data_IF_682938572948
#
_entry.id   IF_682938572948
#
_cell.length_a   1.000
_cell.length_b   1.000
_cell.length_c   1.000
_cell.angle_alpha   90.00
_cell.angle_beta   90.00
_cell.angle_gamma   90.00
#
_symmetry.space_group_name_H-M   'P 1'
#
loop_
_entity.id
_entity.type
_entity.pdbx_description
1 polymer ?
#
# COMPACT_ATOMS: atom_id res chain seq x y z
N UNK A 1 0.34 37.07 6.17
CA UNK A 1 -0.19 36.15 5.11
C UNK A 1 0.21 34.28 6.07
N UNK A 2 -0.81 33.56 6.59
CA UNK A 2 -0.31 32.44 7.19
C UNK A 2 -0.52 31.47 5.65
N UNK A 3 1.31 30.81 5.96
CA UNK A 3 1.82 29.94 4.65
C UNK A 3 0.64 28.78 5.53
N UNK A 4 -0.36 28.55 5.01
CA UNK A 4 -1.32 27.31 4.65
C UNK A 4 -0.45 26.25 4.13
N UNK A 5 0.31 25.42 5.26
CA UNK A 5 1.35 24.41 4.87
C UNK A 5 0.39 23.67 3.84
N UNK A 6 0.54 23.60 2.60
CA UNK A 6 0.67 22.78 1.80
C UNK A 6 0.77 21.34 2.16
N UNK A 7 -0.78 20.54 1.83
CA UNK A 7 -1.34 19.35 2.47
C UNK A 7 -1.07 18.20 1.46
N UNK A 8 -1.00 16.99 1.77
CA UNK A 8 -1.15 16.05 0.47
C UNK A 8 -1.95 15.17 1.12
N UNK A 9 -2.42 13.91 0.59
CA UNK A 9 -2.74 12.83 0.83
C UNK A 9 -1.84 11.82 1.86
N UNK A 10 -0.63 12.00 1.36
CA UNK A 10 0.75 11.40 2.42
C UNK A 10 1.05 11.90 3.48
N UNK A 11 0.62 13.30 4.14
CA UNK A 11 1.09 13.81 4.71
C UNK A 11 -0.22 13.84 5.48
N UNK A 12 -1.56 13.64 5.34
CA UNK A 12 -2.53 13.78 6.11
C UNK A 12 -2.84 12.63 6.88
N UNK A 13 -1.88 11.12 6.22
CA UNK A 13 -1.99 9.99 7.05
C UNK A 13 -0.73 9.52 7.83
N UNK A 14 -0.92 8.44 8.63
CA UNK A 14 0.32 8.00 9.51
C UNK A 14 1.48 7.24 8.03
N UNK A 15 2.61 7.97 8.25
CA UNK A 15 3.47 6.78 7.28
C UNK A 15 3.93 5.84 7.89
N UNK A 16 4.31 4.72 6.68
CA UNK A 16 5.35 4.33 6.91
C UNK A 16 6.37 4.38 8.24
N UNK A 17 7.17 3.62 9.26
CA UNK A 17 8.18 3.95 10.17
C UNK A 17 9.04 3.23 9.36
N UNK A 18 10.54 3.65 9.66
CA UNK A 18 11.54 2.87 9.40
C UNK A 18 11.92 1.75 10.33
N UNK A 19 12.34 0.85 9.93
CA UNK A 19 12.23 -0.70 9.59
C UNK A 19 13.43 -1.14 10.52
N UNK A 20 13.36 -1.27 11.71
CA UNK A 20 14.66 -1.11 12.92
C UNK A 20 14.84 -2.40 13.34
N UNK A 21 16.41 -3.32 12.39
CA UNK A 21 16.57 -4.60 12.70
C UNK A 21 15.80 -5.88 12.09
N UNK A 22 15.19 -5.35 11.02
CA UNK A 22 13.72 -6.27 10.63
C UNK A 22 12.09 -6.21 11.81
N UNK A 23 12.35 -5.67 12.28
CA UNK A 23 11.13 -5.32 13.23
C UNK A 23 10.13 -4.29 13.06
N UNK A 24 9.11 -4.75 12.40
CA UNK A 24 7.94 -4.19 12.14
C UNK A 24 6.70 -3.72 13.39
N UNK A 25 6.68 -2.64 13.49
CA UNK A 25 5.65 -2.16 14.41
C UNK A 25 3.71 -2.23 14.09
N UNK A 26 3.22 -3.28 14.55
CA UNK A 26 1.94 -3.62 13.96
C UNK A 26 1.38 -2.92 13.99
N UNK A 27 0.28 -1.78 14.97
CA UNK A 27 -0.11 -0.62 14.81
C UNK A 27 0.44 0.37 13.85
N UNK A 28 1.79 0.70 13.77
CA UNK A 28 2.54 1.40 13.09
C UNK A 28 2.07 1.30 11.76
N UNK A 29 2.43 -0.15 11.44
CA UNK A 29 2.17 -0.43 9.99
C UNK A 29 1.14 -0.43 9.61
N UNK A 30 -0.14 -0.89 10.20
CA UNK A 30 -1.80 -0.82 9.95
C UNK A 30 -1.98 0.79 9.80
N UNK A 31 -2.00 1.56 10.78
CA UNK A 31 -1.95 2.96 10.28
C UNK A 31 -1.64 3.85 9.25
N UNK A 32 -0.15 3.02 9.08
CA UNK A 32 0.07 3.72 7.93
C UNK A 32 -0.37 2.83 6.33
N UNK A 33 -1.10 1.93 6.44
CA UNK A 33 -1.85 1.13 5.43
C UNK A 33 -3.03 1.54 5.01
N UNK A 34 -3.48 2.29 6.34
CA UNK A 34 -4.99 3.30 6.08
C UNK A 34 -5.02 4.43 5.03
N UNK A 35 -3.98 4.87 5.27
CA UNK A 35 -3.46 5.84 3.98
C UNK A 35 -3.56 5.62 2.59
N UNK A 36 -3.10 4.41 2.27
CA UNK A 36 -3.56 3.80 1.44
C UNK A 36 -4.09 3.32 0.86
N UNK A 37 -5.16 3.07 2.00
CA UNK A 37 -7.29 2.38 1.55
C UNK A 37 -7.36 3.86 0.98
N UNK A 38 -7.38 4.76 1.76
CA UNK A 38 -7.87 6.04 1.27
C UNK A 38 -7.26 7.25 -0.15
N UNK A 39 -6.09 6.48 -0.28
CA UNK A 39 -5.90 6.72 -1.85
C UNK A 39 -6.77 5.95 -2.40
N UNK A 40 -6.88 4.46 -2.41
CA UNK A 40 -7.57 3.94 -3.27
C UNK A 40 -9.15 4.10 -2.87
N UNK A 41 -9.39 4.95 -2.14
CA UNK A 41 -11.06 5.28 -2.38
C UNK A 41 -10.69 6.47 -3.01
N UNK A 42 -10.12 7.47 -3.33
CA UNK A 42 -9.89 8.61 -4.06
C UNK A 42 -10.42 8.39 -5.44
N UNK A 43 -9.59 7.07 -5.58
CA UNK A 43 -9.75 6.39 -7.34
C UNK A 43 -11.34 6.28 -7.90
N UNK A 44 -12.27 6.46 -6.88
CA UNK A 44 -13.62 6.16 -7.15
C UNK A 44 -14.19 4.85 -6.90
N UNK A 45 -15.57 4.60 -7.71
CA UNK A 45 -16.51 3.35 -7.11
C UNK A 45 -16.07 2.41 -7.75
N UNK A 46 -15.02 2.23 -8.68
CA UNK A 46 -14.96 1.01 -9.34
C UNK A 46 -13.55 0.48 -8.45
N UNK A 47 -13.47 1.01 -7.89
CA UNK A 47 -12.11 0.60 -6.68
C UNK A 47 -12.52 0.30 -5.74
N UNK A 48 -14.09 0.35 -5.07
CA UNK A 48 -14.50 -0.60 -4.31
C UNK A 48 -14.30 -1.85 -3.63
N UNK A 49 -13.92 -2.44 -4.51
CA UNK A 49 -13.31 -3.95 -4.74
C UNK A 49 -11.84 -3.97 -3.93
N UNK A 50 -11.40 -2.98 -4.55
CA UNK A 50 -9.78 -3.01 -4.03
C UNK A 50 -9.64 -2.64 -2.67
N UNK A 51 -10.20 -1.47 -2.44
CA UNK A 51 -10.74 -0.90 -1.27
C UNK A 51 -10.88 -1.79 0.11
N UNK A 52 -12.09 -2.64 -0.50
CA UNK A 52 -12.53 -3.60 0.51
C UNK A 52 -11.05 -4.99 1.21
N UNK A 53 -10.80 -5.25 -0.04
CA UNK A 53 -9.72 -6.35 0.16
C UNK A 53 -8.50 -6.05 1.06
N UNK A 54 -8.10 -4.76 0.92
CA UNK A 54 -7.26 -3.84 1.55
C UNK A 54 -7.80 -3.58 2.97
N UNK A 55 -8.62 -3.09 3.27
CA UNK A 55 -9.32 -2.86 4.37
C UNK A 55 -9.96 -4.39 5.11
N UNK A 56 -9.96 -5.11 5.03
CA UNK A 56 -10.60 -6.44 5.46
C UNK A 56 -9.10 -7.03 6.05
N UNK A 57 -7.90 -7.21 5.16
CA UNK A 57 -7.31 -7.47 5.92
C UNK A 57 -6.35 -6.44 6.86
N UNK A 58 -6.39 -5.20 6.47
CA UNK A 58 -5.75 -4.38 7.85
C UNK A 58 -6.79 -4.87 9.68
N UNK A 59 -8.17 -5.01 9.18
CA UNK A 59 -9.47 -5.50 9.88
C UNK A 59 -9.20 -6.37 11.02
N UNK A 60 -8.25 -7.92 9.96
CA UNK A 60 -8.06 -9.56 10.63
C UNK A 60 -6.54 -8.98 11.63
N UNK A 61 -6.13 -8.22 11.06
CA UNK A 61 -4.79 -7.80 11.11
C UNK A 61 -4.73 -6.81 12.80
N UNK A 62 -5.86 -5.89 12.65
CA UNK A 62 -6.47 -5.25 13.86
C UNK A 62 -7.09 -6.40 14.99
N UNK A 63 -7.87 -6.89 14.58
CA UNK A 63 -8.40 -8.04 15.64
C UNK A 63 -7.67 -9.20 16.38
N UNK A 64 -6.02 -9.29 15.61
CA UNK A 64 -5.39 -10.18 16.03
C UNK A 64 -4.66 -9.44 17.40
N UNK A 65 -4.18 -8.24 16.91
CA UNK A 65 -3.47 -7.58 17.52
C UNK A 65 -4.34 -6.91 19.24
N UNK A 66 -5.25 -6.44 18.54
CA UNK A 66 -6.28 -6.41 20.32
C UNK A 66 -6.66 -7.50 20.59
N UNK A 67 -6.68 -8.89 20.28
CA UNK A 67 -6.59 -10.16 21.35
C UNK A 67 -5.51 -10.25 22.42
N UNK A 68 -4.85 -9.70 21.93
CA UNK A 68 -2.92 -9.20 22.82
C UNK A 68 -2.03 -8.51 22.46
N UNK A 69 -2.30 -7.04 22.55
CA UNK A 69 -1.29 -5.99 22.24
C UNK A 69 0.13 -6.48 23.07
N UNK A 70 0.16 -6.86 23.86
CA UNK A 70 1.47 -6.87 23.96
C UNK A 70 2.05 -8.27 23.52
N UNK A 71 1.58 -9.04 23.25
CA UNK A 71 2.01 -10.12 22.81
C UNK A 71 2.28 -10.05 20.89
N UNK A 72 1.47 -9.04 20.20
CA UNK A 72 1.08 -9.16 18.63
C UNK A 72 1.61 -7.78 18.29
N UNK A 73 2.83 -7.17 19.44
CA UNK A 73 3.33 -5.90 19.30
C UNK A 73 4.15 -5.94 17.88
N UNK A 74 4.40 -6.29 17.09
CA UNK A 74 5.33 -6.80 16.10
C UNK A 74 4.44 -7.68 14.82
N UNK A 75 4.52 -7.10 13.35
CA UNK A 75 4.03 -8.35 12.59
C UNK A 75 5.16 -9.49 12.83
N UNK A 76 6.41 -9.46 13.00
CA UNK A 76 7.12 -10.76 13.56
C UNK A 76 6.12 -11.34 14.40
N UNK A 77 5.78 -11.06 15.67
CA UNK A 77 5.61 -11.56 16.52
C UNK A 77 3.91 -12.71 16.04
N UNK A 78 3.36 -12.08 15.28
CA UNK A 78 2.26 -12.78 14.65
C UNK A 78 2.83 -13.76 13.99
N UNK A 79 3.30 -13.71 13.07
CA UNK A 79 3.75 -14.97 11.65
C UNK A 79 4.66 -15.92 12.96
N UNK A 80 5.70 -15.15 13.77
CA UNK A 80 6.19 -16.80 14.88
C UNK A 80 5.30 -16.86 15.29
N UNK A 81 3.75 -16.67 16.09
CA UNK A 81 3.35 -17.00 16.92
C UNK A 81 2.24 -18.24 15.96
N UNK A 82 1.79 -17.56 14.71
CA UNK A 82 1.11 -18.54 14.11
C UNK A 82 2.15 -19.92 12.99
N UNK A 83 3.52 -19.28 12.90
CA UNK A 83 4.07 -20.87 12.78
C UNK A 83 4.26 -21.77 13.50
N UNK A 84 4.49 -21.30 14.57
CA UNK A 84 4.30 -22.39 15.92
C UNK A 84 3.08 -23.37 16.12
N UNK A 85 1.91 -22.93 16.03
CA UNK A 85 0.97 -23.55 15.94
C UNK A 85 0.95 -24.86 15.15
N UNK A 86 1.36 -25.85 15.97
CA UNK A 86 1.46 -27.14 15.15
C UNK A 86 0.22 -28.14 14.70
N UNK A 87 -1.37 -27.20 15.32
CA UNK A 87 -2.76 -28.04 14.93
C UNK A 87 -2.93 -27.81 14.08
N UNK A 88 -2.97 -28.94 13.00
CA UNK A 88 -3.67 -29.52 11.95
C UNK A 88 -4.94 -28.61 12.31
N UNK A 89 -5.23 -26.98 11.15
CA UNK A 89 -6.57 -27.09 11.29
C UNK A 89 -6.76 -25.68 11.91
N UNK A 90 -5.30 -25.32 12.21
CA UNK A 90 -5.55 -23.35 12.68
C UNK A 90 -5.18 -22.83 11.09
N UNK A 91 -6.26 -21.90 11.25
CA UNK A 91 -6.32 -20.85 10.25
C UNK A 91 -5.01 -19.91 10.44
N UNK A 92 -3.81 -19.67 9.56
CA UNK A 92 -2.55 -18.70 10.00
C UNK A 92 -3.50 -16.89 9.40
N UNK A 93 -4.54 -16.95 10.15
CA UNK A 93 -5.35 -15.64 9.37
C UNK A 93 -4.35 -14.35 8.91
N UNK A 94 -3.86 -14.44 10.24
CA UNK A 94 -2.45 -13.08 10.02
C UNK A 94 -1.71 -12.81 9.61
N UNK A 95 -0.97 -13.98 9.33
CA UNK A 95 -0.16 -14.25 8.36
C UNK A 95 -0.79 -14.24 6.41
N UNK A 96 -1.51 -15.08 6.76
CA UNK A 96 -2.39 -14.89 5.57
C UNK A 96 -3.20 -13.53 4.99
N UNK A 97 -3.66 -12.63 6.06
CA UNK A 97 -3.91 -11.29 5.87
C UNK A 97 -2.52 -10.26 5.73
N UNK A 98 -1.06 -10.35 6.18
CA UNK A 98 -0.31 -9.95 6.16
C UNK A 98 0.26 -10.23 4.66
N UNK A 99 -0.03 -11.12 4.53
CA UNK A 99 0.33 -11.42 2.85
C UNK A 99 -0.29 -10.98 1.81
N UNK A 100 -1.78 -10.71 1.63
CA UNK A 100 -2.45 -10.30 1.07
C UNK A 100 -1.96 -8.14 1.24
N UNK A 101 -1.93 -8.02 2.41
CA UNK A 101 -1.83 -6.81 2.40
C UNK A 101 -0.67 -5.96 1.88
N UNK A 102 0.03 -6.81 2.48
CA UNK A 102 1.77 -6.58 1.49
C UNK A 102 1.26 -7.00 0.30
N UNK A 103 1.42 -7.34 -0.48
CA UNK A 103 1.30 -8.17 -1.85
C UNK A 103 0.55 -6.75 -2.78
N UNK A 104 -0.96 -6.44 -2.00
CA UNK A 104 -1.43 -5.25 -2.56
C UNK A 104 -0.80 -3.69 -2.09
N UNK A 105 -0.04 -4.01 -1.17
CA UNK A 105 1.12 -2.75 -1.15
C UNK A 105 2.16 -2.60 -1.83
N UNK A 106 2.75 -3.84 -1.90
CA UNK A 106 3.62 -3.84 -3.29
C UNK A 106 3.83 -3.29 -4.66
N UNK A 107 2.20 -3.67 -5.07
CA UNK A 107 1.40 -3.06 -6.02
C UNK A 107 1.01 -1.49 -6.08
N UNK A 108 0.74 -1.06 -4.96
CA UNK A 108 0.85 0.41 -5.21
C UNK A 108 2.89 1.07 -4.75
N UNK A 109 2.74 0.63 -4.59
CA UNK A 109 5.02 0.94 -4.02
C UNK A 109 5.25 1.00 -5.80
N UNK A 110 4.86 0.03 -6.48
CA UNK A 110 5.55 -0.19 -7.53
C UNK A 110 5.05 0.53 -8.95
N UNK A 111 3.67 1.01 -8.66
CA UNK A 111 3.04 1.78 -9.64
C UNK A 111 3.28 3.40 -9.31
N UNK A 112 3.52 3.85 -8.00
CA UNK A 112 4.48 5.21 -7.73
C UNK A 112 5.83 4.99 -7.91
N UNK A 113 6.74 3.70 -7.91
CA UNK A 113 7.90 4.03 -8.81
C UNK A 113 7.96 4.33 -9.71
N UNK A 114 7.10 3.68 -10.83
CA UNK A 114 7.25 4.07 -11.98
C UNK A 114 6.48 5.55 -12.23
N UNK A 115 5.50 6.09 -11.42
CA UNK A 115 5.17 7.17 -11.41
C UNK A 115 6.67 8.63 -11.67
N UNK A 116 6.65 8.26 -10.55
CA UNK A 116 8.07 9.08 -9.66
C UNK A 116 9.25 9.04 -11.24
N UNK A 117 9.35 7.54 -11.74
CA UNK A 117 10.45 7.90 -12.48
C UNK A 117 9.85 8.34 -13.92
N UNK A 118 8.84 8.14 -14.76
CA UNK A 118 8.42 9.71 -15.16
C UNK A 118 8.71 10.90 -15.12
N UNK A 119 8.58 11.47 -14.16
CA UNK A 119 8.63 12.46 -13.57
C UNK A 119 9.98 13.29 -13.20
N UNK A 120 10.84 12.36 -12.59
CA UNK A 120 12.36 12.02 -12.78
C UNK A 120 13.05 12.24 -14.15
N UNK A 121 12.54 11.56 -15.35
CA UNK A 121 12.61 11.80 -16.34
C UNK A 121 12.17 13.16 -17.19
N UNK A 122 11.65 14.05 -16.39
CA UNK A 122 10.66 14.54 -17.58
C UNK A 122 9.61 14.95 -18.28
N UNK A 123 8.74 13.24 -18.46
CA UNK A 123 7.71 12.66 -19.05
C UNK A 123 6.59 12.91 -18.23
N UNK A 124 6.28 13.56 -19.10
CA UNK A 124 4.89 14.13 -18.70
C UNK A 124 3.34 14.03 -19.59
N UNK A 125 3.25 12.41 -19.68
CA UNK A 125 2.75 11.55 -19.84
C UNK A 125 1.06 11.40 -19.61
N UNK A 126 0.12 11.81 -20.28
CA UNK A 126 -1.17 12.26 -19.18
C UNK A 126 -1.47 10.42 -19.38
N UNK A 127 -1.41 9.69 -19.98
CA UNK A 127 -1.99 8.29 -19.93
C UNK A 127 -1.13 7.37 -18.80
N UNK A 128 -1.83 6.87 -17.90
CA UNK A 128 -1.14 6.08 -16.63
C UNK A 128 -1.42 4.52 -16.66
N UNK A 129 -2.26 4.31 -17.58
CA UNK A 129 -2.82 3.09 -17.80
C UNK A 129 -1.51 1.94 -17.93
N UNK A 130 -0.42 2.21 -18.20
CA UNK A 130 0.67 2.00 -19.13
C UNK A 130 1.44 1.23 -17.03
N UNK A 131 1.51 2.30 -16.34
CA UNK A 131 2.45 1.84 -14.94
C UNK A 131 1.14 0.97 -14.36
N UNK A 132 -0.24 1.62 -14.51
CA UNK A 132 -0.77 0.68 -13.16
C UNK A 132 -1.44 -0.69 -14.04
N UNK A 133 -1.02 -1.01 -15.33
CA UNK A 133 -1.02 -2.25 -16.05
C UNK A 133 0.57 -3.08 -15.62
N UNK A 134 1.50 -2.47 -15.56
CA UNK A 134 2.97 -2.97 -15.31
C UNK A 134 2.94 -3.43 -14.16
N UNK A 135 2.52 -2.18 -13.34
CA UNK A 135 2.36 -2.87 -11.79
C UNK A 135 1.85 -4.02 -11.66
N UNK A 136 0.85 -3.85 -11.93
CA UNK A 136 -0.15 -5.28 -11.96
C UNK A 136 0.29 -6.86 -12.54
N UNK A 137 0.98 -6.66 -13.39
CA UNK A 137 1.86 -7.61 -14.25
C UNK A 137 2.83 -8.22 -13.27
N UNK A 138 3.63 -7.51 -12.78
CA UNK A 138 4.82 -7.63 -11.78
C UNK A 138 4.42 -8.22 -10.54
N UNK A 139 3.33 -8.05 -9.83
CA UNK A 139 3.10 -8.33 -8.55
C UNK A 139 1.39 -8.72 -8.49
N UNK A 140 0.39 -8.74 -8.85
CA UNK A 140 -0.81 -9.02 -7.98
C UNK A 140 -1.22 -10.50 -9.13
N UNK A 141 -0.73 -10.17 -10.51
CA UNK A 141 -1.39 -10.78 -11.34
C UNK A 141 -1.20 -12.11 -11.22
N UNK A 142 0.16 -13.17 -10.87
CA UNK A 142 0.01 -14.24 -10.85
C UNK A 142 -0.70 -14.78 -9.42
N UNK A 143 -1.09 -13.94 -8.58
CA UNK A 143 -1.98 -14.93 -7.49
C UNK A 143 -3.53 -14.49 -7.79
N UNK A 144 -4.09 -13.73 -8.79
CA UNK A 144 -5.58 -13.41 -9.30
C UNK A 144 -5.46 -14.87 -10.21
N UNK A 145 -6.54 -15.61 -10.02
CA UNK A 145 -7.68 -15.67 -10.17
C UNK A 145 -7.95 -14.95 -12.25
N UNK A 146 -8.17 -16.06 -12.90
CA UNK A 146 -9.22 -15.04 -13.93
C UNK A 146 -10.19 -14.26 -13.87
N UNK A 147 -11.22 -14.34 -12.70
CA UNK A 147 -12.71 -13.55 -13.07
C UNK A 147 -11.86 -11.97 -12.05
N UNK A 148 -10.92 -12.14 -11.24
CA UNK A 148 -10.21 -11.33 -10.37
C UNK A 148 -9.45 -10.80 -11.45
N UNK A 149 -8.63 -10.92 -12.39
CA UNK A 149 -8.03 -10.05 -13.48
C UNK A 149 -8.95 -9.62 -14.17
N UNK A 150 -10.16 -10.29 -14.81
CA UNK A 150 -10.67 -8.76 -15.20
C UNK A 150 -11.49 -8.44 -14.46
N UNK A 151 -11.82 -8.06 -13.48
CA UNK A 151 -12.16 -6.98 -12.45
C UNK A 151 -10.93 -6.01 -12.37
N UNK A 152 -9.45 -6.30 -12.35
CA UNK A 152 -8.78 -5.52 -12.41
C UNK A 152 -8.88 -4.94 -13.95
N UNK A 153 -9.05 -5.15 -15.01
CA UNK A 153 -9.12 -4.89 -16.37
C UNK A 153 -10.02 -3.71 -16.04
N UNK A 154 -11.53 -3.89 -15.76
CA UNK A 154 -12.32 -3.03 -15.36
C UNK A 154 -11.89 -1.98 -14.71
N UNK A 155 -11.10 -1.63 -13.19
CA UNK A 155 -11.03 -0.91 -12.87
C UNK A 155 -9.78 0.15 -13.40
N UNK A 156 -8.63 -0.60 -14.46
CA UNK A 156 -7.81 0.22 -14.98
C UNK A 156 -8.40 1.36 -16.49
N UNK A 157 -9.71 0.87 -16.40
CA UNK A 157 -10.41 1.74 -17.99
C UNK A 157 -11.10 2.68 -17.06
N UNK A 158 -10.91 3.02 -15.55
CA UNK A 158 -11.32 4.10 -14.67
C UNK A 158 -10.17 4.73 -13.79
N UNK A 159 -8.70 4.11 -14.17
CA UNK A 159 -7.95 4.94 -13.61
C UNK A 159 -7.74 6.25 -14.11
N UNK A 160 -7.00 7.64 -12.89
CA UNK A 160 -7.36 8.59 -12.88
C UNK A 160 -5.82 9.07 -14.32
N UNK A 161 -6.05 10.06 -15.26
CA UNK A 161 -4.50 10.77 -16.47
C UNK A 161 -4.17 11.13 -14.67
N UNK A 162 -2.78 11.86 -15.70
CA UNK A 162 -1.46 12.40 -14.66
C UNK A 162 -2.37 13.60 -13.78
N UNK A 163 -2.59 14.19 -14.53
CA UNK A 163 -3.15 15.58 -14.01
C UNK A 163 -4.06 15.43 -12.79
N UNK A 164 -5.52 14.63 -12.93
CA UNK A 164 -6.15 14.40 -11.92
C UNK A 164 -5.64 13.77 -10.68
N UNK A 165 -4.31 12.33 -11.41
CA UNK A 165 -3.65 11.96 -10.13
C UNK A 165 -2.91 12.76 -8.83
N UNK A 166 -2.52 13.53 -9.78
CA UNK A 166 -1.48 14.68 -9.02
C UNK A 166 -2.79 15.62 -8.05
N UNK A 167 -3.76 16.35 -8.60
CA UNK A 167 -4.78 16.93 -8.07
C UNK A 167 -5.42 16.26 -6.61
N UNK A 168 -5.89 14.45 -6.53
CA UNK A 168 -6.20 14.33 -6.26
C UNK A 168 -4.90 13.32 -4.86
N UNK A 169 -3.35 13.99 -5.17
CA UNK A 169 -2.44 13.58 -4.06
C UNK A 169 -2.35 14.97 -3.66
N UNK A 170 -2.34 15.85 -4.08
CA UNK A 170 -2.04 17.15 -3.83
C UNK A 170 -2.98 18.07 -2.51
N UNK A 171 -4.46 17.64 -2.66
CA UNK A 171 -5.25 18.11 -1.30
C UNK A 171 -4.87 19.28 -1.47
N UNK A 172 -5.22 20.27 -1.98
CA UNK A 172 -5.38 21.62 -2.20
C UNK A 172 -6.68 22.16 -2.72
N UNK A 173 -7.38 22.86 -2.32
CA UNK A 173 -8.47 24.18 -2.09
C UNK A 173 -8.66 24.75 -2.99
N UNK A 174 -7.32 25.28 -3.42
CA UNK A 174 -7.11 26.08 -3.95
C UNK A 174 -6.58 25.57 -5.47
N UNK A 175 -7.56 25.58 -6.88
CA UNK A 175 -7.14 24.62 -8.14
C UNK A 175 -5.84 25.64 -8.74
N UNK A 176 -5.32 26.54 -8.59
CA UNK A 176 -4.41 27.27 -9.37
C UNK A 176 -3.20 26.75 -8.99
N UNK A 177 -2.61 26.45 -8.44
CA UNK A 177 -0.94 25.99 -8.55
C UNK A 177 -1.04 24.73 -7.72
N UNK A 178 -1.39 23.31 -8.23
CA UNK A 178 -0.70 22.08 -7.90
C UNK A 178 1.20 22.74 -7.56
N UNK A 179 1.80 22.22 -6.54
CA UNK A 179 3.13 22.42 -6.43
C UNK A 179 3.59 20.65 -6.82
N UNK A 180 3.51 20.14 -7.82
CA UNK A 180 3.89 18.81 -8.74
C UNK A 180 5.07 18.73 -7.57
N UNK A 181 6.43 19.29 -7.19
CA UNK A 181 7.39 19.01 -7.14
C UNK A 181 7.36 18.86 -5.41
N UNK A 182 6.04 19.26 -4.81
CA UNK A 182 6.44 19.06 -3.58
C UNK A 182 5.30 17.60 -3.54
N UNK A 183 4.52 17.46 -4.54
CA UNK A 183 3.80 15.91 -4.38
C UNK A 183 4.73 14.81 -4.95
N UNK A 184 5.66 15.42 -6.15
CA UNK A 184 6.76 14.18 -6.30
C UNK A 184 7.74 13.95 -5.17
N UNK A 185 8.16 14.63 -4.18
CA UNK A 185 9.11 14.71 -3.00
C UNK A 185 8.47 13.87 -2.20
N UNK A 186 7.20 13.70 -1.52
CA UNK A 186 6.54 13.37 -0.69
C UNK A 186 6.04 11.76 -1.70
N UNK A 187 5.81 11.69 -2.85
CA UNK A 187 5.76 9.97 -3.19
C UNK A 187 7.19 9.69 -2.96
N UNK A 188 8.17 10.19 -3.23
CA UNK A 188 9.25 9.45 -3.02
C UNK A 188 9.71 9.55 -1.85
N UNK A 189 9.27 10.04 -0.56
CA UNK A 189 9.58 9.82 0.50
C UNK A 189 8.92 8.31 1.04
N UNK A 190 7.66 8.58 1.05
CA UNK A 190 6.61 7.80 1.33
C UNK A 190 6.94 5.85 0.65
N UNK A 191 7.08 6.45 -0.35
CA UNK A 191 7.38 4.93 -1.40
C UNK A 191 9.20 4.06 -1.06
N UNK A 192 9.85 5.23 -0.85
CA UNK A 192 11.05 4.69 0.06
C UNK A 192 10.46 4.22 1.24
N UNK A 193 10.00 4.61 2.36
CA UNK A 193 9.60 3.85 3.49
C UNK A 193 9.01 2.63 3.69
N UNK A 194 7.53 2.85 2.47
CA UNK A 194 6.95 1.65 1.96
C UNK A 194 7.40 0.25 1.64
N UNK A 195 8.87 0.90 0.83
CA UNK A 195 9.31 -0.56 0.26
C UNK A 195 10.40 -0.90 1.40
N UNK A 196 10.96 -0.22 2.25
CA UNK A 196 11.37 -0.84 3.70
C UNK A 196 10.81 -1.92 4.18
N UNK A 197 9.89 -1.64 4.28
CA UNK A 197 8.42 -2.07 5.34
C UNK A 197 8.12 -3.65 4.24
N UNK A 198 7.86 -3.12 3.29
CA UNK A 198 7.76 -4.87 2.06
C UNK A 198 8.44 -5.50 2.20
N UNK A 199 10.22 -5.02 1.71
CA UNK A 199 11.22 -5.84 2.15
C UNK A 199 11.44 -6.48 3.19
N UNK A 200 11.26 -6.21 4.66
CA UNK A 200 11.04 -6.64 5.84
C UNK A 200 10.23 -7.72 5.94
N UNK A 201 9.03 -7.49 5.53
CA UNK A 201 7.83 -8.67 5.39
C UNK A 201 8.22 -9.45 4.65
N UNK A 202 9.14 -9.19 3.48
CA UNK A 202 8.96 -10.62 2.28
C UNK A 202 10.39 -11.04 3.37
N UNK A 203 11.36 -10.45 4.03
CA UNK A 203 12.27 -11.09 4.65
C UNK A 203 12.20 -12.19 6.07
N UNK A 204 11.02 -11.48 6.55
CA UNK A 204 10.37 -12.56 8.09
C UNK A 204 9.56 -13.82 6.83
N UNK A 205 8.81 -13.57 5.84
CA UNK A 205 7.92 -14.32 5.24
C UNK A 205 9.21 -15.53 4.59
N UNK A 206 10.14 -15.05 4.19
CA UNK A 206 11.56 -16.02 3.96
C UNK A 206 11.99 -16.70 5.19
N UNK A 207 11.98 -16.13 6.62
CA UNK A 207 12.64 -16.97 7.49
C UNK A 207 11.62 -18.10 8.04
N UNK A 208 10.49 -17.75 7.65
CA UNK A 208 8.95 -19.02 8.02
C UNK A 208 8.66 -19.82 7.19
N UNK A 209 9.52 -19.92 5.74
CA UNK A 209 9.03 -20.40 4.84
C UNK A 209 7.85 -20.07 4.07
N UNK A 210 7.32 -19.11 4.28
CA UNK A 210 5.85 -18.20 3.27
C UNK A 210 6.54 -18.09 2.57
N UNK A 211 5.59 -18.42 1.12
CA UNK A 211 5.60 -18.50 -0.18
C UNK A 211 5.17 -17.11 -0.31
N UNK A 212 6.20 -16.20 -0.32
CA UNK A 212 5.67 -14.60 -1.14
C UNK A 212 4.66 -14.47 -2.27
#
# INVERSE_FOLDING_TARGET
MNDCEKKTLFSLYAQFEEVNNGMIGTIQYLEASKGIVKFVEQLGTLFKPVRSDINGNIEKLTSIYNSNPNKYKTLNSIVEVESKSIADGEFKIGTDALLWLTRALQYIHLFLTYFYEDYSKQVKNEDLSVHFKKAYEETLKMHHNWFVQQIFYLCLNAAPDRTSLIKLISIDDNEDAVDEAMVFKEIEKNNQLLNANITAVRSLFQSFSVCF
#
